data_IF_326685350597
#
_entry.id   IF_326685350597
#
_cell.length_a   1.000
_cell.length_b   1.000
_cell.length_c   1.000
_cell.angle_alpha   90.00
_cell.angle_beta   90.00
_cell.angle_gamma   90.00
#
_symmetry.space_group_name_H-M   'P 1'
#
loop_
_entity.id
_entity.type
_entity.pdbx_description
1 polymer ?
#
# COMPACT_ATOMS: atom_id res chain seq x y z
N UNK A 1 -6.54 0.51 29.02
CA UNK A 1 -6.27 -0.74 27.99
C UNK A 1 -4.68 -0.48 27.27
N UNK A 2 -4.03 -2.03 27.43
CA UNK A 2 -2.64 -2.04 26.83
C UNK A 2 -2.73 -1.62 25.44
N UNK A 3 -2.12 -0.97 24.62
CA UNK A 3 -1.93 -0.73 22.99
C UNK A 3 -1.41 -2.06 22.52
N UNK A 4 -2.27 -2.60 21.86
CA UNK A 4 -2.12 -3.83 21.29
C UNK A 4 -1.60 -3.45 19.74
N UNK A 5 -0.27 -4.09 19.49
CA UNK A 5 0.70 -3.57 18.26
C UNK A 5 0.02 -4.56 17.29
N UNK A 6 -0.58 -4.22 15.96
CA UNK A 6 -1.07 -5.41 15.00
C UNK A 6 0.21 -5.53 13.85
N UNK A 7 0.11 -6.68 13.68
CA UNK A 7 1.26 -6.67 12.17
C UNK A 7 0.44 -6.91 11.14
N UNK A 8 0.73 -6.18 10.27
CA UNK A 8 0.53 -6.61 8.48
C UNK A 8 1.40 -6.76 7.93
N UNK A 9 0.75 -8.48 7.06
CA UNK A 9 1.69 -8.96 5.90
C UNK A 9 0.98 -8.75 4.64
N UNK A 10 1.59 -8.77 3.86
CA UNK A 10 1.17 -8.59 2.31
C UNK A 10 1.84 -9.63 1.41
N UNK A 11 0.74 -10.46 1.41
CA UNK A 11 0.96 -12.07 0.85
C UNK A 11 -0.05 -12.33 0.34
N UNK A 12 0.43 -13.34 -0.66
CA UNK A 12 -0.80 -13.97 -1.45
C UNK A 12 -1.08 -15.48 -1.29
N UNK A 13 -2.26 -15.47 -1.50
CA UNK A 13 -2.70 -17.21 -1.15
C UNK A 13 -2.16 -17.73 -1.93
N UNK A 14 -1.67 -19.38 -1.62
CA UNK A 14 -0.80 -20.05 -1.91
C UNK A 14 -2.01 -20.83 -2.56
N UNK A 15 -1.51 -22.04 -3.65
CA UNK A 15 -2.00 -22.68 -4.09
C UNK A 15 -2.48 -23.67 -3.45
N UNK A 16 -4.03 -24.53 -3.33
CA UNK A 16 -4.93 -24.82 -2.27
C UNK A 16 -5.55 -24.13 -1.44
N UNK A 17 -5.72 -22.52 -1.29
CA UNK A 17 -5.65 -21.71 -0.66
C UNK A 17 -5.29 -21.14 0.84
N UNK A 18 -3.88 -21.85 1.05
CA UNK A 18 -3.55 -21.68 2.39
C UNK A 18 -2.51 -20.20 1.98
N UNK A 19 -2.26 -19.63 3.57
CA UNK A 19 -1.40 -18.53 3.75
C UNK A 19 -0.22 -19.51 4.59
N UNK A 20 0.73 -18.80 4.34
CA UNK A 20 2.26 -19.28 5.03
C UNK A 20 2.46 -17.67 5.80
N UNK A 21 2.82 -17.32 6.81
CA UNK A 21 3.11 -16.42 7.46
C UNK A 21 4.17 -16.79 8.58
N UNK A 22 5.21 -15.98 8.49
CA UNK A 22 6.45 -15.79 9.40
C UNK A 22 6.26 -15.21 10.50
N UNK A 23 5.64 -15.42 11.74
CA UNK A 23 5.74 -14.61 12.93
C UNK A 23 6.17 -14.30 14.62
N UNK A 24 6.64 -13.34 14.91
CA UNK A 24 7.59 -12.91 15.69
C UNK A 24 7.31 -13.71 17.26
N UNK A 25 6.07 -14.59 16.93
CA UNK A 25 6.09 -15.25 18.56
C UNK A 25 6.16 -16.74 18.73
N UNK A 26 6.52 -16.66 20.05
CA UNK A 26 6.76 -18.28 20.06
C UNK A 26 5.98 -19.26 20.16
N UNK A 27 6.73 -20.58 19.61
CA UNK A 27 5.63 -21.77 19.42
C UNK A 27 5.05 -22.08 20.65
N UNK A 28 3.70 -21.80 20.20
CA UNK A 28 2.75 -22.24 21.52
C UNK A 28 1.58 -21.20 21.83
N UNK A 29 1.88 -19.99 21.45
CA UNK A 29 1.42 -18.52 21.94
C UNK A 29 -0.15 -18.73 20.94
N UNK A 30 -1.14 -18.70 21.66
CA UNK A 30 -2.41 -17.93 21.47
C UNK A 30 -2.51 -16.54 20.58
N UNK A 31 -2.87 -17.00 18.63
CA UNK A 31 -2.47 -15.53 18.26
C UNK A 31 -4.64 -15.39 17.58
N UNK A 32 -4.94 -14.29 17.38
CA UNK A 32 -5.84 -14.07 16.25
C UNK A 32 -5.55 -13.61 15.13
N UNK A 33 -6.27 -14.05 14.32
CA UNK A 33 -5.37 -13.50 12.67
C UNK A 33 -7.16 -13.22 11.97
N UNK A 34 -7.19 -11.96 11.51
CA UNK A 34 -7.93 -11.16 10.31
C UNK A 34 -7.56 -11.28 9.05
N UNK A 35 -7.86 -11.97 8.38
CA UNK A 35 -7.42 -12.15 6.92
C UNK A 35 -8.64 -11.06 6.05
N UNK A 36 -8.01 -10.17 5.30
CA UNK A 36 -9.21 -9.13 4.28
C UNK A 36 -8.63 -9.59 3.20
N UNK A 37 -9.36 -9.28 2.29
CA UNK A 37 -9.03 -9.11 0.87
C UNK A 37 -8.60 -7.91 0.71
N UNK A 38 -7.60 -7.96 -0.03
CA UNK A 38 -6.93 -6.76 -0.18
C UNK A 38 -7.22 -6.02 -1.63
N UNK A 39 -8.37 -5.09 -2.31
CA UNK A 39 -8.36 -4.97 -3.32
C UNK A 39 -7.30 -3.40 -3.67
N UNK A 40 -6.00 -3.33 -3.30
CA UNK A 40 -5.28 -2.41 -3.16
C UNK A 40 -4.84 -2.63 -4.14
N UNK A 41 -5.16 -2.22 -5.54
CA UNK A 41 -4.23 -2.18 -7.02
C UNK A 41 -3.53 -0.78 -6.56
N UNK A 42 -2.51 -1.06 -6.12
CA UNK A 42 -1.46 -0.24 -6.43
C UNK A 42 -1.04 0.35 -7.61
N UNK A 43 -1.34 -0.52 -8.47
CA UNK A 43 -1.30 -0.57 -9.96
C UNK A 43 -2.03 1.00 -10.09
N UNK A 44 -3.58 1.29 -9.62
CA UNK A 44 -3.97 2.76 -9.71
C UNK A 44 -3.41 3.81 -9.68
N UNK A 45 -2.84 3.84 -8.28
CA UNK A 45 -1.79 4.96 -8.12
C UNK A 45 -1.04 5.20 -8.03
N UNK A 46 0.23 4.09 -9.24
CA UNK A 46 0.99 4.02 -10.10
C UNK A 46 0.94 5.02 -11.63
N UNK A 47 -0.49 4.24 -11.72
CA UNK A 47 -1.51 4.88 -12.95
C UNK A 47 -1.07 6.35 -13.04
N UNK A 48 -1.84 6.50 -11.89
CA UNK A 48 -2.45 8.06 -11.91
C UNK A 48 -0.55 8.70 -11.53
N UNK A 49 0.37 8.27 -10.96
CA UNK A 49 1.64 8.98 -11.04
C UNK A 49 2.18 8.85 -12.58
N UNK A 50 1.94 7.87 -12.76
CA UNK A 50 2.32 7.78 -14.56
C UNK A 50 1.55 8.40 -15.33
N UNK A 51 0.66 8.98 -15.09
CA UNK A 51 -0.61 10.13 -15.97
C UNK A 51 0.71 11.30 -16.20
N UNK A 52 0.28 12.42 -17.10
CA UNK A 52 0.51 13.41 -17.71
C UNK A 52 0.82 14.75 -16.73
N UNK A 53 2.02 15.19 -16.92
CA UNK A 53 2.41 16.48 -15.92
C UNK A 53 1.38 17.28 -16.62
N UNK A 54 1.42 17.10 -18.21
CA UNK A 54 0.07 18.44 -18.74
C UNK A 54 -0.68 19.23 -18.30
N UNK A 55 -1.18 18.88 -17.33
CA UNK A 55 -1.90 19.86 -16.46
C UNK A 55 -1.22 20.63 -15.43
N UNK A 56 -0.03 20.69 -14.86
CA UNK A 56 0.82 21.29 -14.85
C UNK A 56 1.53 22.44 -15.78
N UNK A 57 1.56 21.80 -17.28
CA UNK A 57 2.11 22.80 -18.49
C UNK A 57 1.39 23.68 -19.15
N UNK A 58 1.45 24.50 -18.53
CA UNK A 58 0.76 25.71 -18.85
C UNK A 58 1.79 27.19 -19.22
N UNK A 59 1.56 27.32 -20.71
CA UNK A 59 2.94 28.39 -20.75
C UNK A 59 2.84 29.84 -20.15
N UNK A 60 1.37 30.07 -19.25
CA UNK A 60 0.91 31.42 -19.22
C UNK A 60 1.38 31.32 -17.15
N UNK A 61 1.56 30.25 -16.57
CA UNK A 61 2.17 30.31 -15.22
C UNK A 61 3.88 30.26 -16.11
N UNK A 62 4.31 29.70 -16.81
CA UNK A 62 5.73 29.65 -16.96
C UNK A 62 6.30 31.13 -17.39
N UNK A 63 5.51 32.10 -17.85
CA UNK A 63 5.44 33.60 -18.05
C UNK A 63 5.78 34.44 -16.88
N UNK A 64 5.05 33.70 -16.13
CA UNK A 64 5.13 34.84 -14.46
C UNK A 64 5.59 34.15 -13.23
N UNK A 65 6.13 32.69 -13.30
CA UNK A 65 6.62 32.46 -12.63
C UNK A 65 8.08 32.09 -12.50
N UNK A 66 8.31 32.02 -13.78
CA UNK A 66 9.94 31.86 -13.96
C UNK A 66 11.15 33.02 -14.27
N UNK A 67 10.09 34.43 -14.24
CA UNK A 67 10.42 35.91 -14.19
C UNK A 67 10.51 36.27 -12.68
N UNK A 68 10.31 35.41 -11.53
CA UNK A 68 10.73 36.08 -10.11
C UNK A 68 12.17 36.15 -10.05
#
# INVERSE_FOLDING_TARGET
MLPQTALKYDTQVKSGGHLELDVPFPAGARVTVFVIQSDDAFSDLLMAAQSSAEFWNNPLDDEDWNNA
#
